data_IF_565073401509
#
_entry.id   IF_565073401509
#
_cell.length_a   1.000
_cell.length_b   1.000
_cell.length_c   1.000
_cell.angle_alpha   90.00
_cell.angle_beta   90.00
_cell.angle_gamma   90.00
#
_symmetry.space_group_name_H-M   'P 1'
#
loop_
_entity.id
_entity.type
_entity.pdbx_description
1 polymer ?
#
# COMPACT_ATOMS: atom_id res chain seq x y z
N UNK A 1 13.43 18.53 -11.08
CA UNK A 1 14.42 18.06 -10.60
C UNK A 1 14.55 16.82 -10.11
N UNK A 2 15.48 15.92 -10.48
CA UNK A 2 16.00 14.48 -9.63
C UNK A 2 15.87 14.68 -8.25
N UNK A 3 15.02 13.65 -7.99
CA UNK A 3 14.80 13.32 -6.04
C UNK A 3 16.06 11.91 -6.57
N UNK A 4 16.05 11.54 -5.12
CA UNK A 4 16.97 10.38 -4.78
C UNK A 4 16.16 9.05 -4.57
N UNK A 5 17.01 7.94 -5.33
CA UNK A 5 16.25 6.98 -5.45
C UNK A 5 15.99 5.95 -4.42
N UNK A 6 15.61 6.60 -3.33
CA UNK A 6 15.28 5.96 -2.07
C UNK A 6 13.82 6.12 -1.61
N UNK A 7 13.15 4.64 -1.07
CA UNK A 7 11.80 5.40 -0.03
C UNK A 7 12.44 5.18 1.38
N UNK A 8 12.15 6.13 2.11
CA UNK A 8 12.30 6.34 3.33
C UNK A 8 11.10 6.04 4.46
N UNK A 9 11.38 6.22 5.62
CA UNK A 9 9.92 5.73 6.75
C UNK A 9 10.60 6.76 8.08
N UNK A 10 9.54 7.19 8.33
CA UNK A 10 9.24 8.16 10.14
C UNK A 10 9.39 7.34 10.76
N UNK A 11 10.15 7.74 11.85
CA UNK A 11 10.28 6.77 13.19
C UNK A 11 9.21 6.36 14.54
N UNK A 12 8.22 7.68 14.20
CA UNK A 12 7.25 7.58 14.54
C UNK A 12 5.98 8.26 13.63
N UNK A 13 4.92 9.01 14.60
CA UNK A 13 3.58 9.54 14.71
C UNK A 13 3.40 10.63 13.73
N UNK A 14 4.80 11.55 14.22
CA UNK A 14 4.95 12.79 14.21
C UNK A 14 6.18 12.78 13.66
N UNK A 15 6.49 13.91 12.32
CA UNK A 15 8.65 14.07 11.99
C UNK A 15 9.12 15.30 12.99
N UNK A 16 10.16 14.52 14.09
CA UNK A 16 10.83 15.17 14.68
C UNK A 16 11.67 16.18 14.23
N UNK A 17 12.49 17.34 14.28
CA UNK A 17 12.83 18.39 13.77
C UNK A 17 14.32 17.79 13.33
N UNK A 18 14.80 16.71 13.44
CA UNK A 18 15.90 15.90 13.08
C UNK A 18 15.68 15.65 11.88
N UNK A 19 14.40 14.45 12.10
CA UNK A 19 14.04 13.89 10.73
C UNK A 19 13.26 15.41 9.07
N UNK A 20 12.76 15.91 9.94
CA UNK A 20 12.45 17.25 8.96
C UNK A 20 13.49 17.58 7.80
N UNK A 21 14.88 17.85 8.72
CA UNK A 21 16.16 18.22 8.25
C UNK A 21 16.53 16.88 7.43
N UNK A 22 16.77 16.12 7.85
CA UNK A 22 17.09 14.77 7.21
C UNK A 22 16.50 14.66 6.10
N UNK A 23 14.95 14.78 5.62
CA UNK A 23 14.55 14.36 4.54
C UNK A 23 14.60 15.39 3.54
N UNK A 24 14.58 16.78 4.03
CA UNK A 24 14.78 17.64 3.59
C UNK A 24 16.32 17.43 2.33
N UNK A 25 17.22 17.32 3.25
CA UNK A 25 18.97 16.80 2.32
C UNK A 25 18.44 15.96 1.43
N UNK A 26 18.03 14.50 2.01
CA UNK A 26 18.22 13.48 1.22
C UNK A 26 17.13 13.30 0.26
N UNK A 27 16.33 14.42 0.55
CA UNK A 27 15.23 14.36 -1.15
C UNK A 27 14.79 12.58 -1.66
N UNK A 28 14.25 11.89 -0.91
CA UNK A 28 14.00 10.63 -1.03
C UNK A 28 13.04 10.60 -2.25
N UNK A 29 12.75 9.54 -3.56
CA UNK A 29 11.54 9.54 -3.92
C UNK A 29 10.50 9.51 -3.39
N UNK A 30 9.79 8.65 -2.06
CA UNK A 30 8.84 8.57 -1.67
C UNK A 30 9.26 8.27 -0.07
N UNK A 31 8.04 7.58 0.75
CA UNK A 31 7.97 7.01 2.27
C UNK A 31 7.00 5.92 2.08
N UNK A 32 7.80 5.09 2.62
CA UNK A 32 6.99 3.78 3.22
C UNK A 32 6.20 4.27 4.80
N UNK A 33 4.86 3.85 5.05
CA UNK A 33 4.65 3.65 6.46
C UNK A 33 4.34 2.77 7.05
N UNK A 34 4.69 2.19 8.05
CA UNK A 34 4.39 1.38 9.39
C UNK A 34 3.39 1.06 10.33
N UNK A 35 3.09 -0.17 11.12
CA UNK A 35 1.88 0.29 11.89
C UNK A 35 2.62 1.02 12.76
N UNK A 36 3.92 1.43 13.28
CA UNK A 36 4.22 2.16 14.22
C UNK A 36 3.64 3.72 13.73
N UNK A 37 3.65 4.41 12.48
CA UNK A 37 3.18 5.54 12.25
C UNK A 37 2.38 5.94 12.39
N UNK A 38 1.54 4.82 12.64
CA UNK A 38 -0.68 4.83 12.38
C UNK A 38 -1.25 4.77 14.05
N UNK A 39 -2.35 5.26 13.86
CA UNK A 39 -2.81 5.79 15.76
C UNK A 39 -4.03 6.41 15.37
N UNK A 40 -4.44 7.26 14.37
CA UNK A 40 -5.79 7.73 14.17
C UNK A 40 -5.70 8.27 12.53
N UNK A 41 -6.76 8.46 12.01
CA UNK A 41 -7.19 8.78 10.60
C UNK A 41 -6.48 10.64 10.26
N UNK A 42 -6.85 11.19 11.62
CA UNK A 42 -6.24 12.60 11.57
C UNK A 42 -5.27 12.50 12.13
N UNK A 43 -4.14 12.10 12.63
CA UNK A 43 -2.67 11.78 12.50
C UNK A 43 -1.70 11.59 11.46
N UNK A 44 -2.72 10.83 11.16
CA UNK A 44 -1.71 9.91 9.83
C UNK A 44 -2.05 10.63 8.56
N UNK A 45 -3.40 11.48 8.13
CA UNK A 45 -3.78 12.31 7.95
C UNK A 45 -2.35 13.78 7.51
N UNK A 46 -2.26 13.81 9.11
CA UNK A 46 -1.04 14.89 9.34
C UNK A 46 0.38 14.39 9.03
N UNK A 47 0.95 13.61 9.55
CA UNK A 47 1.70 12.95 9.34
C UNK A 47 2.66 12.81 7.71
N UNK A 48 1.60 12.42 6.75
CA UNK A 48 1.60 12.54 4.74
C UNK A 48 2.01 13.78 4.57
N UNK A 49 0.67 14.52 5.29
CA UNK A 49 1.36 15.77 4.99
C UNK A 49 2.61 16.77 4.86
N UNK A 50 3.41 16.25 6.91
CA UNK A 50 4.50 16.42 6.73
C UNK A 50 5.39 16.25 6.22
N UNK A 51 5.43 15.09 5.88
CA UNK A 51 6.66 14.09 4.94
C UNK A 51 6.78 14.79 3.53
N UNK A 52 5.34 15.43 2.62
CA UNK A 52 5.26 15.77 1.98
C UNK A 52 6.16 17.54 2.17
N UNK A 53 5.53 18.43 2.82
CA UNK A 53 6.06 19.54 3.27
C UNK A 53 7.68 19.26 3.30
N UNK A 54 8.26 18.58 3.80
CA UNK A 54 9.70 18.44 4.90
C UNK A 54 10.66 18.22 2.95
N UNK A 55 10.13 17.54 2.03
CA UNK A 55 10.57 17.82 0.58
C UNK A 55 10.19 18.39 -0.03
N UNK A 56 9.14 19.28 0.40
CA UNK A 56 8.81 20.48 -0.45
C UNK A 56 7.78 20.09 -1.90
N UNK A 57 7.66 18.93 -1.86
CA UNK A 57 7.20 18.60 -2.98
C UNK A 57 5.73 17.17 -2.53
N UNK A 58 5.05 16.80 -3.81
CA UNK A 58 3.76 16.08 -3.59
C UNK A 58 4.75 14.57 -4.17
N UNK A 59 5.12 13.86 -2.49
CA UNK A 59 6.27 12.58 -3.01
C UNK A 59 5.22 11.50 -2.63
N UNK A 60 5.83 10.30 -3.25
CA UNK A 60 5.13 9.08 -3.01
C UNK A 60 5.13 8.74 -1.61
N UNK A 61 3.64 8.38 -1.22
CA UNK A 61 3.67 7.53 0.09
C UNK A 61 2.76 6.46 0.00
N UNK A 62 3.42 5.39 0.32
CA UNK A 62 3.14 4.19 0.67
C UNK A 62 3.36 3.04 1.95
N UNK A 63 2.19 1.95 1.57
CA UNK A 63 2.25 0.98 2.83
C UNK A 63 2.15 -0.32 2.51
N UNK A 64 2.07 -1.98 3.55
CA UNK A 64 2.15 -2.83 2.99
C UNK A 64 0.31 -2.74 3.19
N UNK A 65 -0.96 -2.73 2.70
CA UNK A 65 -1.98 -3.28 3.10
C UNK A 65 -2.67 -4.33 2.31
N UNK A 66 -1.59 -5.92 2.18
CA UNK A 66 -1.69 -6.82 1.41
C UNK A 66 -3.63 -7.46 1.93
N UNK A 67 -3.38 -7.44 3.34
CA UNK A 67 -4.32 -8.39 4.15
C UNK A 67 -3.92 -9.33 5.00
N UNK A 68 -4.67 -9.77 5.44
CA UNK A 68 -4.27 -11.06 6.90
C UNK A 68 -3.20 -10.24 7.99
N UNK A 69 -1.53 -10.98 8.07
CA UNK A 69 -1.00 -10.46 8.60
C UNK A 69 -0.33 -9.34 8.19
N UNK A 70 0.10 -9.04 6.78
CA UNK A 70 0.44 -8.02 5.98
C UNK A 70 -0.37 -6.98 6.19
N UNK A 71 -0.60 -6.25 7.07
CA UNK A 71 -1.48 -5.08 7.09
C UNK A 71 -1.42 -4.31 7.98
N UNK A 72 -1.10 -2.71 7.41
CA UNK A 72 -1.06 -1.85 8.78
C UNK A 72 -1.98 -1.16 9.58
N UNK A 73 -2.77 -1.13 8.72
CA UNK A 73 -4.15 -0.40 9.25
C UNK A 73 -5.18 -1.36 9.12
N UNK A 74 -5.66 -1.30 10.76
CA UNK A 74 -6.80 -2.25 11.03
C UNK A 74 -8.11 -1.26 10.95
N UNK A 75 -9.12 -2.49 11.37
CA UNK A 75 -10.36 -1.61 12.35
C UNK A 75 -10.01 -0.55 13.61
N UNK A 76 -10.70 0.79 13.62
CA UNK A 76 -11.62 1.24 12.72
C UNK A 76 -11.22 1.73 11.92
N UNK A 77 -9.86 1.90 11.33
CA UNK A 77 -9.61 3.04 10.07
C UNK A 77 -9.07 2.48 8.74
N UNK A 78 -9.42 1.38 8.46
CA UNK A 78 -10.06 -0.10 7.00
C UNK A 78 -10.42 -1.09 7.88
N UNK A 79 -10.46 -1.61 6.66
CA UNK A 79 -11.21 -3.09 6.89
C UNK A 79 -10.12 -4.34 7.46
N UNK A 80 -10.40 -5.14 8.10
CA UNK A 80 -9.70 -6.12 8.66
C UNK A 80 -9.82 -7.45 7.36
N UNK A 81 -8.75 -7.15 6.40
CA UNK A 81 -9.09 -7.95 5.39
C UNK A 81 -8.09 -9.42 5.59
N UNK A 82 -8.78 -10.50 5.17
CA UNK A 82 -8.51 -11.76 5.13
C UNK A 82 -7.17 -12.04 4.18
N UNK A 83 -6.43 -12.89 4.54
CA UNK A 83 -5.11 -13.24 3.62
C UNK A 83 -5.77 -13.63 2.02
N UNK A 84 -4.64 -12.53 1.07
CA UNK A 84 -5.05 -13.37 -0.36
C UNK A 84 -5.37 -14.44 -0.80
N UNK A 85 -4.58 -15.68 -0.27
CA UNK A 85 -5.10 -16.69 -1.03
C UNK A 85 -6.21 -16.98 -0.76
N UNK A 86 -6.68 -17.22 0.80
CA UNK A 86 -7.98 -16.82 1.58
C UNK A 86 -9.04 -16.38 0.56
N UNK A 87 -8.69 -15.17 0.07
CA UNK A 87 -9.70 -14.63 -0.87
C UNK A 87 -9.84 -15.20 -1.84
N UNK A 88 -8.73 -15.74 -2.46
CA UNK A 88 -9.19 -16.15 -3.69
C UNK A 88 -9.64 -17.63 -3.99
N UNK A 89 -9.49 -18.29 -2.89
CA UNK A 89 -10.12 -19.72 -2.88
C UNK A 89 -11.80 -19.47 -2.25
N UNK A 90 -11.66 -18.56 -1.42
CA UNK A 90 -13.10 -18.57 -1.33
C UNK A 90 -14.06 -17.74 -2.00
N UNK A 91 -13.13 -17.18 -3.04
CA UNK A 91 -14.14 -16.14 -4.15
C UNK A 91 -14.39 -17.41 -5.45
N UNK A 92 -13.47 -18.48 -5.84
CA UNK A 92 -13.87 -18.79 -6.58
C UNK A 92 -13.58 -18.48 -7.99
N UNK A 93 -14.78 -19.12 -8.67
CA UNK A 93 -14.94 -18.48 -9.67
C UNK A 93 -15.02 -17.00 -10.14
N UNK A 94 -15.14 -16.34 -8.79
CA UNK A 94 -15.47 -14.91 -9.03
C UNK A 94 -13.67 -14.32 -8.48
N UNK A 95 -12.84 -14.94 -7.96
CA UNK A 95 -11.51 -14.36 -8.06
C UNK A 95 -11.17 -13.42 -8.57
N UNK A 96 -11.09 -13.14 -9.84
CA UNK A 96 -10.85 -11.81 -10.65
C UNK A 96 -11.59 -10.72 -10.28
N UNK A 97 -13.04 -10.92 -10.10
CA UNK A 97 -14.24 -9.92 -9.71
C UNK A 97 -13.64 -9.30 -8.13
N UNK A 98 -13.61 -10.48 -7.55
CA UNK A 98 -13.18 -10.16 -6.03
C UNK A 98 -11.63 -9.14 -5.91
N UNK A 99 -11.18 -9.89 -6.15
CA UNK A 99 -10.08 -9.32 -6.34
C UNK A 99 -9.36 -7.92 -6.65
N UNK A 100 -10.12 -7.38 -8.15
CA UNK A 100 -10.32 -5.98 -8.28
C UNK A 100 -11.08 -4.61 -7.64
N UNK A 101 -12.44 -5.79 -6.94
CA UNK A 101 -13.21 -5.12 -6.00
C UNK A 101 -12.59 -4.78 -4.30
N UNK A 102 -11.62 -6.06 -3.98
CA UNK A 102 -11.07 -6.02 -2.92
C UNK A 102 -9.89 -4.72 -3.28
N UNK A 103 -8.89 -4.66 -3.85
CA UNK A 103 -7.92 -3.70 -4.03
C UNK A 103 -8.52 -2.31 -4.17
N UNK A 104 -9.74 -2.16 -4.98
CA UNK A 104 -10.48 -0.78 -5.43
C UNK A 104 -11.08 0.27 -3.91
N UNK A 105 -11.24 -0.85 -2.68
CA UNK A 105 -11.96 -0.44 -1.80
C UNK A 105 -10.37 -0.37 -0.55
N UNK A 106 -9.81 -1.10 -0.71
CA UNK A 106 -8.27 -0.77 -0.02
C UNK A 106 -7.71 0.23 -0.30
N UNK A 107 -7.32 0.71 -2.16
CA UNK A 107 -7.13 2.16 -2.54
C UNK A 107 -7.78 3.32 -2.24
N UNK A 108 -9.25 2.94 -1.94
CA UNK A 108 -10.41 3.89 -1.43
C UNK A 108 -9.48 4.25 -0.42
N UNK A 109 -10.09 3.47 0.83
CA UNK A 109 -9.13 3.50 2.49
C UNK A 109 -7.71 4.22 2.60
N UNK A 110 -6.76 4.21 1.70
CA UNK A 110 -5.54 4.10 1.32
C UNK A 110 -5.73 5.96 1.78
N UNK A 111 -6.49 6.21 0.46
CA UNK A 111 -6.27 7.31 -0.60
C UNK A 111 -7.30 8.69 0.59
N UNK A 112 -7.87 8.25 1.37
CA UNK A 112 -8.61 8.95 2.37
C UNK A 112 -7.60 9.46 3.64
N UNK A 113 -6.59 8.71 3.37
CA UNK A 113 -5.15 8.66 4.75
C UNK A 113 -4.44 9.78 4.28
N UNK A 114 -4.46 10.11 2.79
CA UNK A 114 -3.26 10.52 2.20
C UNK A 114 -1.92 9.59 1.45
N UNK A 115 -2.39 8.51 1.93
CA UNK A 115 -1.56 7.12 0.66
C UNK A 115 -1.69 6.66 -0.21
N UNK A 116 -0.60 6.89 -1.13
CA UNK A 116 -0.65 7.29 -2.69
C UNK A 116 -0.79 5.56 -3.32
N UNK A 117 -0.03 5.02 -2.57
CA UNK A 117 0.07 3.18 -2.95
C UNK A 117 0.17 2.52 -1.86
N UNK A 118 0.19 1.00 -2.33
CA UNK A 118 -0.28 -0.15 -1.95
C UNK A 118 1.12 -0.84 -2.46
N UNK A 119 2.20 -1.56 -1.42
CA UNK A 119 3.16 -2.46 -1.62
C UNK A 119 2.44 -3.99 -2.52
N UNK A 120 1.51 -3.91 -3.01
CA UNK A 120 0.94 -4.96 -3.22
C UNK A 120 0.33 -4.85 -4.79
N UNK A 121 0.28 -5.96 -5.75
CA UNK A 121 -0.20 -7.24 -5.47
C UNK A 121 1.22 -7.99 -5.60
N UNK A 122 1.39 -8.92 -4.74
CA UNK A 122 1.89 -9.87 -4.32
C UNK A 122 1.71 -10.47 -5.58
N UNK A 123 3.21 -11.02 -6.74
CA UNK A 123 2.97 -11.51 -8.24
C UNK A 123 3.93 -13.32 -7.66
N UNK A 124 3.87 -13.33 -6.67
CA UNK A 124 4.62 -14.87 -6.22
C UNK A 124 3.84 -15.67 -6.45
N UNK A 125 4.42 -16.93 -7.17
CA UNK A 125 3.46 -18.44 -7.03
C UNK A 125 4.01 -19.12 -6.18
N UNK A 126 3.25 -20.06 -5.42
CA UNK A 126 3.40 -20.88 -4.57
C UNK A 126 3.88 -22.27 -5.54
N UNK A 127 5.27 -22.87 -4.88
CA UNK A 127 5.96 -23.73 -5.19
C UNK A 127 5.46 -24.74 -3.88
N UNK A 128 6.49 -26.29 -4.30
CA UNK A 128 7.20 -27.07 -2.88
C UNK A 128 7.81 -26.26 -2.20
N UNK A 129 8.59 -25.44 -2.34
CA UNK A 129 9.60 -24.95 -1.64
C UNK A 129 9.60 -23.58 -1.20
N UNK A 130 8.25 -23.16 -1.52
CA UNK A 130 7.44 -22.25 -0.68
C UNK A 130 7.40 -22.21 0.31
N UNK A 131 8.24 -21.08 1.47
CA UNK A 131 8.31 -20.98 2.76
C UNK A 131 6.69 -20.99 3.30
N UNK A 132 6.12 -21.91 4.37
CA UNK A 132 4.20 -21.65 4.90
C UNK A 132 3.97 -20.10 5.37
N UNK A 133 5.09 -19.55 6.18
CA UNK A 133 5.18 -18.27 6.09
C UNK A 133 4.29 -17.22 4.59
N UNK A 134 4.48 -17.72 3.58
CA UNK A 134 4.42 -16.62 2.31
C UNK A 134 3.73 -17.14 1.54
N UNK A 135 3.26 -18.17 1.65
CA UNK A 135 2.05 -19.09 1.10
C UNK A 135 0.39 -18.35 1.10
N UNK A 136 0.23 -18.19 2.20
CA UNK A 136 -1.48 -17.28 2.12
C UNK A 136 -1.26 -15.50 1.60
N UNK A 137 0.00 -15.05 1.63
CA UNK A 137 0.14 -13.61 0.45
C UNK A 137 -0.09 -13.91 -1.07
N UNK A 138 0.55 -15.27 -1.46
CA UNK A 138 0.56 -15.49 -2.95
C UNK A 138 -1.00 -15.40 -3.04
N UNK A 139 -1.56 -15.57 -4.72
CA UNK A 139 -2.81 -15.99 -5.45
C UNK A 139 -2.57 -17.36 -5.38
N UNK A 140 -1.87 -17.95 -5.93
CA UNK A 140 -1.83 -19.17 -5.98
C UNK A 140 -0.69 -20.16 -6.71
N UNK A 141 -0.78 -21.23 -7.02
CA UNK A 141 -0.19 -22.06 -7.40
C UNK A 141 0.13 -22.29 -9.19
N UNK A 142 -0.62 -21.56 -9.50
CA UNK A 142 -1.03 -21.11 -11.45
C UNK A 142 -0.12 -20.25 -12.14
N UNK A 143 0.70 -19.98 -13.16
CA UNK A 143 1.28 -19.02 -12.88
C UNK A 143 0.36 -17.93 -14.08
N UNK A 144 -0.65 -18.42 -14.90
CA UNK A 144 -1.68 -18.02 -15.74
C UNK A 144 -2.74 -17.15 -14.60
N UNK A 145 -3.24 -17.82 -13.92
CA UNK A 145 -4.20 -17.18 -12.38
C UNK A 145 -3.62 -16.30 -12.04
N UNK A 146 -2.38 -16.63 -11.05
CA UNK A 146 -1.26 -15.35 -10.76
C UNK A 146 -1.64 -13.96 -11.57
N UNK A 147 -1.14 -14.19 -12.58
CA UNK A 147 -1.24 -13.05 -13.87
C UNK A 147 -2.54 -12.24 -13.92
N UNK A 148 -3.73 -12.83 -14.39
CA UNK A 148 -4.87 -12.02 -14.08
C UNK A 148 -4.99 -11.85 -13.23
N UNK A 149 -5.20 -12.35 -11.93
CA UNK A 149 -5.57 -11.63 -10.41
C UNK A 149 -4.13 -10.79 -9.81
N UNK A 150 -2.98 -10.63 -10.25
CA UNK A 150 -2.52 -9.33 -10.06
C UNK A 150 -2.73 -8.03 -11.39
N UNK A 151 -2.84 -8.66 -12.55
CA UNK A 151 -3.43 -7.30 -12.89
C UNK A 151 -5.02 -7.05 -12.76
N UNK A 152 -5.34 -7.71 -12.22
CA UNK A 152 -7.16 -7.28 -11.61
C UNK A 152 -6.73 -6.36 -10.47
N UNK A 153 -5.75 -6.54 -9.34
CA UNK A 153 -5.07 -5.86 -8.49
C UNK A 153 -4.41 -4.62 -8.58
N UNK A 154 -3.60 -4.18 -10.06
CA UNK A 154 -3.21 -3.26 -10.42
C UNK A 154 -4.30 -2.12 -11.31
N UNK A 155 -5.00 -2.74 -11.73
CA UNK A 155 -6.11 -1.76 -12.52
C UNK A 155 -6.76 -0.47 -12.12
N UNK A 156 -6.66 -0.68 -10.60
CA UNK A 156 -6.64 0.34 -9.85
C UNK A 156 -6.12 1.61 -9.67
N UNK A 157 -4.81 1.00 -9.44
CA UNK A 157 -4.16 2.37 -8.92
C UNK A 157 -3.44 3.67 -10.46
N UNK A 158 -4.00 2.57 -11.40
CA UNK A 158 -4.14 3.81 -12.73
C UNK A 158 -5.37 4.98 -12.68
N UNK A 159 -6.12 4.12 -12.47
CA UNK A 159 -7.28 5.33 -11.77
C UNK A 159 -7.56 6.09 -11.14
N UNK A 160 -6.73 6.13 -9.80
CA UNK A 160 -6.48 6.67 -8.55
C UNK A 160 -5.81 8.53 -8.82
N UNK A 161 -4.38 7.91 -9.59
CA UNK A 161 -3.47 8.75 -10.33
C UNK A 161 -4.75 9.73 -11.63
N UNK A 162 -5.47 9.36 -11.95
CA UNK A 162 -6.65 10.41 -13.19
C UNK A 162 -7.34 11.72 -12.50
N UNK A 163 -7.63 11.07 -11.16
CA UNK A 163 -8.51 11.64 -10.54
C UNK A 163 -8.11 12.74 -9.36
N UNK A 164 -6.66 12.46 -9.15
CA UNK A 164 -5.62 13.83 -8.72
C UNK A 164 -5.45 15.14 -9.92
N UNK A 165 -5.63 14.12 -11.10
CA UNK A 165 -4.99 15.48 -12.21
C UNK A 165 -6.31 16.11 -13.05
N UNK A 166 -7.45 16.15 -12.47
CA UNK A 166 -9.09 16.33 -13.38
C UNK A 166 -9.29 17.52 -12.21
N UNK A 167 -8.60 17.90 -10.97
CA UNK A 167 -9.24 18.68 -10.01
C UNK A 167 -8.38 20.28 -9.55
N UNK A 168 -7.17 20.29 -10.72
CA UNK A 168 -6.86 21.49 -10.62
C UNK A 168 -6.92 22.99 -11.89
#
# INVERSE_FOLDING_TARGET
MACGATILDAEGVRLTAEEKAFFRAADPFGFILFARNIQSAEQTRALCNELREAVGRNCLITVDQEGGRVQRLRSPLARDWMAPLEHVEQASEQAERAMYLRYRLIAQELFELGIDSNCAPVGDLITPDTHPFLKNRCYGTDLHQVAILARCATCFEAYSRSWACAGG
#
